data_IF_385088393339
#
_entry.id   IF_385088393339
#
_cell.length_a   1.000
_cell.length_b   1.000
_cell.length_c   1.000
_cell.angle_alpha   90.00
_cell.angle_beta   90.00
_cell.angle_gamma   90.00
#
_symmetry.space_group_name_H-M   'P 1'
#
loop_
_entity.id
_entity.type
_entity.pdbx_description
1 polymer ?
#
# COMPACT_ATOMS: atom_id res chain seq x y z
N UNK A 1 -18.34 39.72 2.75
CA UNK A 1 -16.70 38.41 2.40
C UNK A 1 -17.17 36.65 2.64
N UNK A 2 -16.93 36.34 1.96
CA UNK A 2 -17.59 35.25 1.86
C UNK A 2 -17.27 33.95 2.47
N UNK A 3 -17.52 33.38 3.81
CA UNK A 3 -17.08 32.24 4.72
C UNK A 3 -16.90 31.27 3.96
N UNK A 4 -15.40 31.07 3.43
CA UNK A 4 -15.33 29.46 3.18
C UNK A 4 -15.93 28.66 4.38
N UNK A 5 -16.59 27.62 4.04
CA UNK A 5 -17.59 26.55 4.56
C UNK A 5 -16.14 26.08 5.13
N UNK A 6 -16.14 25.60 6.22
CA UNK A 6 -15.24 24.81 7.23
C UNK A 6 -14.39 23.63 6.87
N UNK A 7 -15.31 23.09 5.71
CA UNK A 7 -14.74 21.27 4.66
C UNK A 7 -13.80 22.27 3.48
N UNK A 8 -13.73 23.39 3.12
CA UNK A 8 -13.12 23.52 1.84
C UNK A 8 -11.63 23.62 1.71
N UNK A 9 -11.21 22.88 0.49
CA UNK A 9 -9.44 23.21 0.65
C UNK A 9 -9.17 24.56 0.05
N UNK A 10 -8.25 25.05 0.66
CA UNK A 10 -7.47 26.32 0.90
C UNK A 10 -6.36 26.48 -0.08
N UNK A 11 -5.72 25.09 0.05
CA UNK A 11 -4.29 25.29 -0.75
C UNK A 11 -3.96 23.33 -0.65
N UNK A 12 -3.55 23.05 -1.54
CA UNK A 12 -2.20 22.25 -2.18
C UNK A 12 -1.24 22.09 -2.05
N UNK A 13 -0.41 21.12 -1.76
CA UNK A 13 0.94 21.51 -2.05
C UNK A 13 1.37 20.07 -2.14
N UNK A 14 2.49 20.12 -3.45
CA UNK A 14 3.07 18.82 -3.93
C UNK A 14 4.56 19.04 -3.72
N UNK A 15 5.53 17.94 -3.62
CA UNK A 15 6.63 17.90 -3.35
C UNK A 15 7.56 16.40 -3.26
N UNK A 16 8.72 16.72 -4.36
CA UNK A 16 9.58 15.09 -4.16
C UNK A 16 10.22 14.97 -3.02
N UNK A 17 9.92 13.32 -2.72
CA UNK A 17 10.22 12.72 -2.01
C UNK A 17 10.84 11.77 -2.04
N UNK A 18 11.98 10.52 -1.39
CA UNK A 18 12.00 9.65 -1.85
C UNK A 18 11.26 8.15 -1.73
N UNK A 19 11.47 7.03 -2.40
CA UNK A 19 10.99 5.91 -1.80
C UNK A 19 11.66 5.08 -1.08
N UNK A 20 11.18 3.45 -0.19
CA UNK A 20 12.32 2.58 0.00
C UNK A 20 13.09 2.45 -0.70
N UNK A 21 13.45 2.23 -1.81
CA UNK A 21 14.57 1.75 -3.21
C UNK A 21 15.63 3.46 -3.54
N UNK A 22 15.35 4.41 -2.61
CA UNK A 22 16.02 5.58 -3.48
C UNK A 22 15.70 6.05 -4.46
N UNK A 23 14.45 6.03 -5.05
CA UNK A 23 13.89 7.06 -5.97
C UNK A 23 13.15 8.13 -5.64
N UNK A 24 12.64 9.15 -6.27
CA UNK A 24 11.99 10.20 -6.31
C UNK A 24 10.15 9.34 -6.30
N UNK A 25 9.72 9.48 -5.08
CA UNK A 25 7.95 9.95 -5.64
C UNK A 25 7.21 11.20 -4.91
N UNK A 26 5.90 11.32 -5.30
CA UNK A 26 5.63 12.75 -5.10
C UNK A 26 4.50 12.33 -3.45
N UNK A 27 5.10 13.38 -2.72
CA UNK A 27 3.96 13.59 -1.57
C UNK A 27 3.27 15.24 -1.45
N UNK A 28 1.54 14.74 -1.53
CA UNK A 28 1.01 15.91 -1.05
C UNK A 28 0.37 16.56 -0.11
N UNK A 29 0.29 17.60 0.62
CA UNK A 29 -0.08 18.00 1.60
C UNK A 29 -1.32 18.79 0.98
N UNK A 30 -2.08 18.53 1.87
CA UNK A 30 -4.06 19.54 1.47
C UNK A 30 -4.24 19.75 2.98
N UNK A 31 -4.30 21.13 3.11
CA UNK A 31 -4.94 22.08 3.75
C UNK A 31 -6.42 22.73 4.11
N UNK A 32 -6.97 22.41 4.88
CA UNK A 32 -7.86 22.95 5.49
C UNK A 32 -8.26 23.27 6.56
N UNK A 33 -9.09 23.90 7.40
CA UNK A 33 -9.34 24.55 8.39
C UNK A 33 -9.21 23.75 9.41
N UNK A 34 -9.03 22.50 9.56
CA UNK A 34 -8.18 21.26 10.74
C UNK A 34 -6.83 21.27 10.46
N UNK A 35 -6.49 21.77 9.44
CA UNK A 35 -4.97 21.19 9.39
C UNK A 35 -4.22 20.82 8.33
N UNK A 36 -2.97 20.16 8.56
CA UNK A 36 -2.72 19.90 7.34
C UNK A 36 -2.61 18.33 7.03
N UNK A 37 -3.08 17.94 5.77
CA UNK A 37 -2.75 16.26 5.36
C UNK A 37 -2.03 16.30 4.23
N UNK A 38 -1.39 14.68 4.73
CA UNK A 38 -0.38 14.63 3.66
C UNK A 38 -0.49 13.15 3.60
N UNK A 39 -0.02 12.77 2.06
CA UNK A 39 0.16 11.52 1.31
C UNK A 39 1.30 11.52 0.57
N UNK A 40 1.67 10.38 0.75
CA UNK A 40 2.91 9.68 -0.27
C UNK A 40 1.94 8.94 -1.19
N UNK A 41 2.77 8.81 -2.35
CA UNK A 41 2.36 7.93 -3.23
C UNK A 41 3.79 7.18 -3.59
N UNK A 42 3.39 5.69 -3.76
CA UNK A 42 4.21 4.39 -3.98
C UNK A 42 4.56 4.55 -5.12
N UNK A 43 5.87 4.20 -5.56
CA UNK A 43 6.29 4.05 -6.62
C UNK A 43 6.49 2.65 -7.97
N UNK A 44 5.87 2.50 -8.94
CA UNK A 44 5.92 1.21 -9.53
C UNK A 44 7.04 0.96 -10.36
N UNK A 45 7.25 -0.04 -9.86
CA UNK A 45 8.39 -0.85 -11.02
C UNK A 45 8.12 -1.24 -12.45
N UNK A 46 7.00 -2.03 -12.55
CA UNK A 46 6.72 -2.13 -13.67
C UNK A 46 5.03 -1.68 -14.14
N UNK A 47 5.24 -1.05 -15.42
CA UNK A 47 4.28 -0.50 -16.14
C UNK A 47 3.47 -1.26 -17.07
N UNK A 48 2.88 -2.05 -16.43
CA UNK A 48 2.04 -2.91 -17.95
C UNK A 48 0.82 -2.31 -18.80
N UNK A 49 0.92 -2.38 -20.03
CA UNK A 49 0.44 -1.87 -21.17
C UNK A 49 -0.74 -1.34 -20.72
N UNK A 50 -1.77 -1.74 -19.61
CA UNK A 50 -2.74 -1.33 -19.23
C UNK A 50 -3.07 -0.79 -18.05
N UNK A 51 -2.10 -0.49 -17.39
CA UNK A 51 -1.40 0.63 -16.16
C UNK A 51 -2.31 1.96 -16.25
N UNK A 52 -2.83 2.49 -15.34
CA UNK A 52 -2.79 3.98 -15.58
C UNK A 52 -1.04 4.49 -15.43
N UNK A 53 -1.06 5.25 -15.78
CA UNK A 53 0.56 5.53 -16.26
C UNK A 53 1.07 6.92 -14.94
N UNK A 54 2.29 5.93 -14.34
CA UNK A 54 3.35 7.05 -13.37
C UNK A 54 3.74 8.17 -14.65
N UNK A 55 3.80 9.09 -14.47
CA UNK A 55 4.71 10.59 -14.90
C UNK A 55 6.42 10.53 -14.47
N UNK A 56 6.95 10.23 -15.19
CA UNK A 56 8.34 10.41 -14.43
C UNK A 56 8.66 11.47 -15.80
N UNK A 57 9.91 12.27 -15.25
CA UNK A 57 11.23 13.20 -16.02
C UNK A 57 11.34 12.69 -16.89
N UNK A 58 11.43 11.25 -16.91
CA UNK A 58 12.46 10.90 -18.35
C UNK A 58 14.39 11.57 -18.31
N UNK A 59 14.66 12.35 -17.54
CA UNK A 59 15.86 13.40 -17.98
C UNK A 59 16.87 12.10 -17.01
N UNK A 60 17.74 11.55 -17.99
CA UNK A 60 18.52 10.99 -17.37
C UNK A 60 19.90 11.43 -16.46
N UNK A 61 20.27 12.27 -16.49
CA UNK A 61 20.90 13.68 -15.85
C UNK A 61 20.35 13.96 -14.62
N UNK A 62 19.13 13.42 -14.53
CA UNK A 62 18.40 13.59 -12.61
C UNK A 62 18.01 12.25 -12.60
N UNK A 63 18.11 11.73 -11.02
CA UNK A 63 17.69 10.79 -10.57
C UNK A 63 17.56 9.29 -11.41
N UNK A 64 18.81 9.30 -12.51
CA UNK A 64 18.54 8.19 -13.91
C UNK A 64 16.83 8.25 -14.56
N UNK A 65 16.63 9.08 -15.13
CA UNK A 65 15.24 9.32 -15.25
C UNK A 65 14.07 8.85 -14.79
N UNK A 66 14.03 9.06 -12.95
CA UNK A 66 13.22 8.55 -12.44
C UNK A 66 12.56 10.00 -11.62
N UNK A 67 13.15 10.92 -12.21
CA UNK A 67 12.04 12.11 -11.14
C UNK A 67 10.86 12.17 -11.46
N UNK A 68 10.25 12.92 -10.60
CA UNK A 68 8.77 13.33 -10.59
C UNK A 68 8.25 14.47 -10.72
N UNK A 69 9.44 15.60 -10.91
CA UNK A 69 9.16 17.17 -11.02
C UNK A 69 7.92 17.79 -12.07
N UNK A 70 7.65 16.79 -13.14
CA UNK A 70 6.26 16.97 -13.74
C UNK A 70 5.38 16.76 -13.11
N UNK A 71 4.99 16.21 -12.42
CA UNK A 71 4.21 15.26 -11.25
C UNK A 71 3.58 16.30 -10.66
N UNK A 72 4.54 16.86 -9.89
CA UNK A 72 4.52 17.66 -8.47
C UNK A 72 4.16 18.83 -9.46
N UNK A 73 4.87 19.31 -10.64
CA UNK A 73 4.46 20.60 -11.33
C UNK A 73 2.91 20.94 -11.73
N UNK A 74 2.13 19.81 -11.69
CA UNK A 74 1.07 19.21 -12.36
C UNK A 74 -0.24 19.82 -11.20
N UNK A 75 -0.01 18.77 -9.84
CA UNK A 75 -0.15 18.81 -9.13
C UNK A 75 -0.26 20.61 -8.35
N UNK A 76 0.86 21.45 -8.53
CA UNK A 76 1.05 22.45 -7.74
C UNK A 76 0.59 23.59 -8.89
N UNK A 77 0.59 23.84 -9.90
CA UNK A 77 -0.03 24.44 -10.84
C UNK A 77 -1.30 24.32 -11.97
N UNK A 78 -1.86 23.17 -11.83
CA UNK A 78 -2.86 22.99 -12.71
C UNK A 78 -4.17 22.57 -11.07
N UNK A 79 -3.43 21.09 -10.85
CA UNK A 79 -4.73 20.27 -10.20
C UNK A 79 -5.14 21.24 -8.81
N UNK A 80 -3.81 22.00 -8.39
CA UNK A 80 -4.46 22.62 -7.30
C UNK A 80 -5.30 23.78 -6.91
N UNK A 81 -4.78 24.95 -8.45
CA UNK A 81 -5.89 25.79 -8.56
C UNK A 81 -7.34 25.35 -9.06
N UNK A 82 -7.42 24.19 -9.32
CA UNK A 82 -9.14 23.64 -10.17
C UNK A 82 -9.35 23.32 -8.47
N UNK A 83 -9.26 22.84 -7.68
CA UNK A 83 -10.06 22.60 -6.37
C UNK A 83 -9.97 23.42 -5.30
N UNK A 84 -9.04 24.83 -5.06
CA UNK A 84 -9.34 25.59 -4.34
C UNK A 84 -10.35 26.52 -5.04
N UNK A 85 -10.50 26.97 -6.17
CA UNK A 85 -10.95 27.75 -7.17
C UNK A 85 -12.76 26.99 -7.37
N UNK A 86 -13.00 25.62 -7.32
CA UNK A 86 -14.06 25.21 -7.49
C UNK A 86 -14.54 25.07 -5.70
N UNK A 87 -13.83 25.25 -5.28
CA UNK A 87 -14.80 25.26 -3.46
C UNK A 87 -15.28 23.67 -3.37
N UNK A 88 -14.46 22.74 -3.68
CA UNK A 88 -15.34 21.77 -3.50
C UNK A 88 -15.23 20.76 -2.06
N UNK A 89 -16.48 20.54 -1.76
CA UNK A 89 -16.46 19.96 -0.68
C UNK A 89 -15.68 18.61 -0.30
N UNK A 90 -14.79 18.88 0.77
CA UNK A 90 -13.43 17.66 0.73
C UNK A 90 -13.91 16.09 1.39
N UNK A 91 -15.67 16.89 2.17
CA UNK A 91 -15.85 15.34 2.65
C UNK A 91 -16.90 14.56 1.48
N UNK A 92 -16.74 15.30 0.02
CA UNK A 92 -17.28 14.63 -1.20
C UNK A 92 -15.83 13.89 -1.96
N UNK A 93 -15.11 13.22 -1.59
CA UNK A 93 -14.07 12.58 -2.05
C UNK A 93 -14.54 11.83 -3.76
N UNK A 94 -15.65 11.05 -3.92
CA UNK A 94 -15.83 10.57 -5.28
C UNK A 94 -16.19 12.04 -6.28
N UNK A 95 -16.41 12.91 -5.99
CA UNK A 95 -16.66 14.12 -6.53
C UNK A 95 -15.43 14.96 -7.30
N UNK A 96 -14.23 15.29 -6.06
CA UNK A 96 -12.93 15.74 -6.34
C UNK A 96 -12.15 14.64 -7.10
N UNK A 97 -12.79 13.12 -6.77
CA UNK A 97 -11.83 12.06 -7.77
C UNK A 97 -12.27 12.26 -9.36
N UNK A 98 -13.60 12.53 -9.31
CA UNK A 98 -13.83 12.28 -10.68
C UNK A 98 -13.70 14.03 -11.80
N UNK A 99 -13.64 15.50 -11.19
CA UNK A 99 -13.13 16.38 -11.33
C UNK A 99 -11.70 16.05 -12.11
N UNK A 100 -10.73 15.14 -11.21
CA UNK A 100 -9.09 15.09 -11.40
C UNK A 100 -9.35 14.19 -12.72
N UNK A 101 -10.32 13.25 -12.88
CA UNK A 101 -10.28 12.15 -13.92
C UNK A 101 -11.03 13.15 -14.76
N UNK A 102 -11.51 13.64 -15.01
CA UNK A 102 -11.90 14.55 -15.83
C UNK A 102 -11.21 15.39 -16.64
N UNK A 103 -10.19 16.33 -16.01
CA UNK A 103 -9.35 17.38 -16.04
C UNK A 103 -7.99 16.26 -16.50
N UNK A 104 -7.99 15.16 -16.68
CA UNK A 104 -7.15 14.32 -17.11
C UNK A 104 -8.07 13.72 -18.38
N UNK A 105 -7.91 14.05 -19.42
CA UNK A 105 -9.10 13.40 -20.81
C UNK A 105 -8.42 11.89 -20.88
N UNK A 106 -7.47 11.48 -20.50
CA UNK A 106 -6.85 10.11 -21.01
C UNK A 106 -7.12 8.99 -20.57
N UNK A 107 -7.27 7.75 -21.24
CA UNK A 107 -7.85 6.72 -20.25
C UNK A 107 -6.61 6.05 -18.95
N UNK A 108 -5.44 6.53 -19.28
CA UNK A 108 -4.53 5.91 -18.68
C UNK A 108 -3.78 7.15 -17.62
N UNK A 109 -4.65 8.23 -17.50
CA UNK A 109 -4.36 9.49 -16.70
C UNK A 109 -2.81 9.74 -16.94
N UNK A 110 -2.41 9.53 -18.42
CA UNK A 110 -0.74 9.82 -18.85
C UNK A 110 -0.66 11.18 -19.28
N UNK A 111 -1.92 12.50 -19.08
CA UNK A 111 -1.50 13.93 -18.88
C UNK A 111 -0.88 14.59 -17.58
N UNK A 112 -1.12 13.49 -16.54
CA UNK A 112 -1.05 13.91 -15.52
C UNK A 112 -0.54 13.70 -14.20
N UNK A 113 -0.10 12.36 -15.06
CA UNK A 113 0.41 11.09 -14.04
C UNK A 113 -0.78 10.40 -12.98
N UNK A 114 -0.70 9.46 -12.81
CA UNK A 114 -1.52 8.59 -12.42
C UNK A 114 -0.83 9.16 -10.74
N UNK A 115 0.48 8.99 -10.26
CA UNK A 115 1.12 9.45 -9.42
C UNK A 115 0.05 10.82 -9.22
N UNK A 116 0.56 11.51 -9.70
CA UNK A 116 -0.06 13.09 -9.48
C UNK A 116 -1.65 13.30 -8.65
N UNK A 117 -3.19 11.86 -9.70
CA UNK A 117 -4.19 11.74 -9.20
C UNK A 117 -4.23 10.99 -8.03
N UNK A 118 -3.20 10.00 -7.72
CA UNK A 118 -3.82 9.61 -6.42
C UNK A 118 -3.01 9.90 -5.30
N UNK A 119 -2.05 11.01 -5.62
CA UNK A 119 -1.40 11.69 -4.13
C UNK A 119 -2.51 12.54 -3.71
N UNK A 120 -2.91 13.29 -4.69
CA UNK A 120 -4.17 14.05 -4.05
C UNK A 120 -4.94 13.14 -3.38
N UNK A 121 -5.73 12.52 -4.77
CA UNK A 121 -6.74 11.51 -3.86
C UNK A 121 -6.55 10.89 -2.43
N UNK A 122 -5.44 10.26 -2.07
CA UNK A 122 -4.97 9.80 -0.92
C UNK A 122 -5.31 10.76 -0.05
N UNK A 123 -4.51 12.09 -0.15
CA UNK A 123 -4.63 12.97 0.78
C UNK A 123 -6.19 13.80 0.76
N UNK A 124 -6.96 13.51 -0.14
CA UNK A 124 -8.17 14.05 0.31
C UNK A 124 -9.32 13.05 1.17
N UNK A 125 -9.24 11.80 0.99
CA UNK A 125 -9.48 10.73 1.54
C UNK A 125 -9.17 10.86 3.29
N UNK A 126 -8.06 11.11 3.53
CA UNK A 126 -7.52 11.53 5.09
C UNK A 126 -8.13 12.75 5.77
N UNK A 127 -8.25 13.84 4.62
CA UNK A 127 -8.70 15.10 5.15
C UNK A 127 -10.72 14.94 5.48
N UNK A 128 -10.90 14.35 4.63
CA UNK A 128 -12.67 13.78 4.33
C UNK A 128 -13.05 12.71 5.38
N UNK A 129 -12.00 12.24 6.02
CA UNK A 129 -11.66 11.36 7.30
C UNK A 129 -12.27 12.03 8.53
N UNK A 130 -10.99 13.08 8.87
CA UNK A 130 -10.97 14.03 9.58
C UNK A 130 -11.93 14.88 9.81
N UNK A 131 -12.66 15.31 8.89
CA UNK A 131 -13.64 15.93 8.69
C UNK A 131 -14.28 15.36 9.06
N UNK A 132 -15.20 14.52 8.80
CA UNK A 132 -15.93 13.61 9.34
C UNK A 132 -16.17 13.00 10.96
N UNK A 133 -14.30 13.60 11.51
CA UNK A 133 -14.48 13.02 12.79
C UNK A 133 -14.42 11.42 13.18
N UNK A 134 -14.09 10.45 12.04
CA UNK A 134 -13.79 9.02 11.94
C UNK A 134 -12.13 8.28 11.95
N UNK A 135 -12.08 7.61 12.06
CA UNK A 135 -11.19 7.33 11.44
C UNK A 135 -10.82 6.69 9.96
N UNK A 136 -9.95 6.52 9.32
CA UNK A 136 -9.71 6.75 8.10
C UNK A 136 -10.41 5.24 7.50
N UNK A 137 -9.60 4.10 7.87
CA UNK A 137 -10.29 2.53 8.01
C UNK A 137 -12.41 2.87 7.78
N UNK A 138 -12.47 3.37 8.73
CA UNK A 138 -14.29 3.56 8.57
C UNK A 138 -14.42 4.60 7.48
N UNK A 139 -13.59 5.74 7.60
CA UNK A 139 -13.81 6.58 6.18
C UNK A 139 -14.05 5.40 5.20
N UNK A 140 -13.40 5.28 5.02
CA UNK A 140 -13.27 4.06 3.84
C UNK A 140 -14.62 2.98 3.42
N UNK A 141 -14.70 2.32 4.30
CA UNK A 141 -15.89 1.50 4.67
C UNK A 141 -17.05 2.28 4.58
N UNK A 142 -17.08 3.17 4.95
CA UNK A 142 -18.35 3.67 4.79
C UNK A 142 -18.63 4.23 3.17
N UNK A 143 -17.82 4.45 2.34
CA UNK A 143 -17.46 5.07 0.99
C UNK A 143 -17.85 3.73 0.51
N UNK A 144 -17.21 2.63 1.03
CA UNK A 144 -17.79 1.34 -0.11
C UNK A 144 -18.94 0.44 0.52
N UNK A 145 -19.72 0.83 1.50
CA UNK A 145 -20.60 0.37 2.13
C UNK A 145 -20.88 -0.88 3.11
N UNK A 146 -19.04 -0.88 3.34
CA UNK A 146 -19.54 -1.45 4.08
C UNK A 146 -19.47 -1.24 6.16
N UNK A 147 -20.50 -2.12 6.76
CA UNK A 147 -20.79 -1.76 7.62
C UNK A 147 -19.90 -2.22 9.15
N UNK A 148 -18.70 -2.69 8.78
CA UNK A 148 -17.98 -2.74 9.66
C UNK A 148 -16.71 -2.75 9.05
N UNK A 149 -15.19 -2.97 10.09
CA UNK A 149 -13.86 -3.22 9.18
C UNK A 149 -13.56 -4.52 9.73
N UNK A 150 -12.64 -5.37 9.20
CA UNK A 150 -12.11 -6.65 9.16
C UNK A 150 -10.47 -6.39 9.39
N UNK A 151 -10.15 -7.05 10.22
CA UNK A 151 -8.73 -7.56 10.09
C UNK A 151 -7.98 -8.24 9.32
N UNK A 152 -7.69 -8.44 8.15
CA UNK A 152 -6.82 -9.21 7.40
C UNK A 152 -5.92 -9.85 7.50
N UNK A 153 -5.66 -11.46 7.32
CA UNK A 153 -4.95 -11.91 7.36
C UNK A 153 -3.46 -11.70 6.32
N UNK A 154 -1.69 -11.41 6.95
CA UNK A 154 -1.03 -11.14 6.55
C UNK A 154 -0.26 -11.99 6.17
N UNK A 155 -0.17 -11.79 4.75
CA UNK A 155 0.79 -12.45 3.83
C UNK A 155 2.20 -12.00 3.99
N UNK A 156 2.99 -12.54 4.52
CA UNK A 156 4.33 -12.42 4.54
C UNK A 156 5.49 -12.56 3.86
N UNK A 157 6.18 -11.59 2.94
CA UNK A 157 6.92 -12.51 2.19
C UNK A 157 7.81 -12.94 2.92
N UNK A 158 8.66 -14.24 2.70
CA UNK A 158 9.48 -14.71 3.59
C UNK A 158 10.76 -14.95 2.74
N UNK A 159 10.59 -15.14 1.28
CA UNK A 159 12.42 -16.04 0.78
C UNK A 159 11.87 -15.12 -0.96
N UNK A 160 12.56 -14.53 -1.54
CA UNK A 160 12.49 -14.06 -2.81
C UNK A 160 13.70 -15.08 -4.06
N UNK A 161 12.98 -15.12 -5.36
CA UNK A 161 13.84 -15.44 -6.42
C UNK A 161 12.85 -14.92 -7.37
N UNK A 162 13.49 -14.99 -8.73
CA UNK A 162 13.15 -14.95 -9.95
C UNK A 162 13.58 -13.23 -9.89
N UNK A 163 12.88 -12.57 -10.53
CA UNK A 163 13.59 -11.09 -10.82
C UNK A 163 14.20 -10.17 -9.73
N UNK A 164 13.53 -10.81 -8.45
CA UNK A 164 13.72 -10.18 -6.93
C UNK A 164 14.67 -10.17 -6.02
N UNK A 165 15.66 -11.65 -6.86
CA UNK A 165 16.83 -11.82 -5.98
C UNK A 165 17.50 -12.78 -7.13
N UNK A 166 19.19 -12.33 -6.80
CA UNK A 166 20.19 -13.03 -7.36
C UNK A 166 20.70 -14.27 -7.60
N UNK A 167 19.71 -15.36 -7.64
CA UNK A 167 19.71 -16.18 -7.28
C UNK A 167 18.86 -17.46 -8.56
N UNK A 168 19.18 -18.86 -8.25
CA UNK A 168 18.47 -19.71 -9.32
C UNK A 168 16.80 -19.87 -9.11
N UNK A 169 16.14 -19.07 -8.22
CA UNK A 169 15.08 -19.76 -7.86
C UNK A 169 14.05 -19.23 -8.80
N UNK A 170 12.81 -19.81 -9.50
CA UNK A 170 12.43 -19.40 -10.89
C UNK A 170 11.23 -18.61 -10.51
N UNK A 171 10.56 -18.63 -9.13
CA UNK A 171 9.47 -18.18 -8.35
C UNK A 171 9.71 -16.79 -7.62
N UNK A 172 8.98 -15.72 -7.96
CA UNK A 172 9.37 -14.55 -7.64
C UNK A 172 9.37 -14.71 -6.01
N UNK A 173 8.27 -14.64 -5.62
CA UNK A 173 7.81 -14.98 -3.48
C UNK A 173 7.23 -15.81 -2.83
N UNK A 174 7.43 -16.35 -1.94
CA UNK A 174 7.27 -17.27 -1.32
C UNK A 174 6.67 -16.47 -0.34
N UNK A 175 5.58 -16.73 0.52
CA UNK A 175 4.92 -16.23 1.39
C UNK A 175 3.99 -17.05 2.39
N UNK A 176 4.03 -16.87 4.14
CA UNK A 176 3.41 -17.58 4.83
C UNK A 176 2.09 -16.97 5.65
N UNK A 177 0.97 -17.59 5.58
CA UNK A 177 -0.25 -16.80 5.89
C UNK A 177 -0.21 -17.14 7.18
N UNK A 178 -0.60 -17.01 8.49
CA UNK A 178 -0.97 -17.16 9.62
C UNK A 178 -2.93 -17.37 9.67
N UNK A 179 -3.24 -18.63 9.22
CA UNK A 179 -4.66 -18.33 9.43
C UNK A 179 -5.13 -19.03 10.61
N UNK A 180 -4.36 -20.00 11.49
CA UNK A 180 -4.75 -20.48 12.65
C UNK A 180 -4.83 -19.42 13.86
N UNK A 181 -4.13 -18.02 13.22
CA UNK A 181 -4.05 -17.25 14.99
C UNK A 181 -5.60 -16.59 14.94
N UNK A 182 -6.17 -16.01 16.21
CA UNK A 182 -7.04 -15.66 16.80
C UNK A 182 -7.05 -13.92 16.52
N UNK A 183 -6.19 -13.47 16.62
CA UNK A 183 -6.20 -12.05 16.39
C UNK A 183 -4.67 -11.52 14.99
N UNK A 184 -5.05 -10.26 14.74
CA UNK A 184 -3.82 -9.62 14.08
C UNK A 184 -2.47 -9.92 14.66
N UNK A 185 -2.53 -9.27 16.07
CA UNK A 185 -1.46 -9.48 16.91
C UNK A 185 -0.76 -10.74 16.70
N UNK A 186 -1.47 -11.65 17.03
CA UNK A 186 -1.33 -12.99 16.95
C UNK A 186 -0.79 -13.35 15.53
N UNK A 187 -1.56 -13.52 14.48
CA UNK A 187 -0.40 -13.12 13.45
C UNK A 187 0.65 -12.92 13.42
N UNK A 188 0.88 -11.09 13.65
CA UNK A 188 2.37 -10.65 13.59
C UNK A 188 3.04 -11.20 14.39
N UNK A 189 3.20 -12.04 15.39
CA UNK A 189 3.83 -13.08 16.16
C UNK A 189 4.31 -13.80 15.61
N UNK A 190 3.72 -14.38 15.20
CA UNK A 190 3.97 -16.01 14.34
C UNK A 190 4.24 -15.80 12.83
N UNK A 191 4.27 -14.71 12.44
CA UNK A 191 4.80 -13.96 11.41
C UNK A 191 6.47 -14.27 11.48
N UNK A 192 6.91 -13.28 12.86
CA UNK A 192 7.70 -12.51 12.87
C UNK A 192 8.74 -14.01 13.72
N UNK A 193 8.07 -14.70 13.99
CA UNK A 193 9.04 -15.82 14.50
C UNK A 193 9.69 -16.87 13.61
N UNK A 194 8.81 -16.89 13.06
CA UNK A 194 8.54 -17.71 11.51
C UNK A 194 9.76 -17.00 10.94
N UNK A 195 9.77 -15.75 10.65
CA UNK A 195 10.52 -15.22 9.59
C UNK A 195 12.33 -15.59 9.89
N UNK A 196 12.28 -15.42 11.87
CA UNK A 196 13.58 -14.87 12.79
C UNK A 196 14.13 -16.66 12.51
N UNK A 197 12.98 -17.56 13.20
CA UNK A 197 13.75 -19.05 13.03
C UNK A 197 13.92 -19.31 11.42
N UNK A 198 13.22 -18.91 9.91
CA UNK A 198 13.67 -18.92 8.71
C UNK A 198 15.19 -18.87 8.48
N UNK A 199 15.76 -17.30 9.28
CA UNK A 199 16.79 -16.28 9.13
C UNK A 199 17.80 -17.13 9.34
N UNK A 200 17.70 -17.84 10.80
CA UNK A 200 18.70 -18.81 10.97
C UNK A 200 18.93 -20.39 10.50
N UNK A 201 17.86 -20.59 10.04
CA UNK A 201 18.04 -21.87 8.97
C UNK A 201 18.71 -21.44 7.63
N UNK A 202 18.37 -20.78 7.52
CA UNK A 202 19.29 -19.92 5.91
C UNK A 202 20.87 -19.44 6.39
N UNK A 203 21.11 -19.22 7.38
CA UNK A 203 22.16 -18.41 7.90
C UNK A 203 23.21 -19.75 8.03
N UNK A 204 22.77 -20.96 8.95
CA UNK A 204 23.56 -22.12 9.27
C UNK A 204 23.46 -23.26 7.99
N UNK A 205 22.65 -23.15 6.73
CA UNK A 205 22.98 -23.71 5.85
C UNK A 205 24.03 -23.05 4.79
N UNK A 206 23.55 -21.97 4.39
CA UNK A 206 24.09 -21.07 3.30
C UNK A 206 25.07 -20.05 3.96
N UNK A 207 25.70 -19.95 5.06
CA UNK A 207 26.35 -18.60 5.22
C UNK A 207 25.52 -17.25 5.78
N UNK A 208 26.33 -16.80 6.19
CA UNK A 208 26.21 -15.55 6.46
C UNK A 208 25.16 -14.23 5.40
N UNK A 209 26.11 -14.18 4.50
CA UNK A 209 25.73 -13.64 2.74
C UNK A 209 24.34 -13.92 2.29
N UNK A 210 24.16 -14.94 3.05
CA UNK A 210 22.72 -15.20 2.55
C UNK A 210 21.26 -14.81 3.06
N UNK A 211 21.79 -14.44 4.21
CA UNK A 211 21.14 -13.26 5.38
C UNK A 211 21.52 -11.84 5.28
N UNK A 212 22.38 -11.24 4.49
CA UNK A 212 23.04 -10.28 4.91
C UNK A 212 22.04 -9.13 4.06
N UNK A 213 20.87 -8.71 3.42
CA UNK A 213 20.44 -7.67 2.61
C UNK A 213 18.89 -7.98 3.14
N UNK A 214 18.74 -6.49 3.59
CA UNK A 214 17.50 -6.26 4.17
C UNK A 214 16.63 -6.32 2.69
N UNK A 215 16.59 -6.18 1.95
CA UNK A 215 15.66 -5.89 0.65
C UNK A 215 16.25 -7.53 -0.39
N UNK A 216 16.55 -8.90 -0.15
CA UNK A 216 16.95 -9.77 -0.70
C UNK A 216 16.63 -10.76 0.40
N UNK A 217 16.16 -11.56 0.81
CA UNK A 217 15.82 -13.24 1.86
C UNK A 217 15.97 -13.52 1.01
N UNK A 218 17.14 -13.94 0.96
CA UNK A 218 17.83 -14.97 0.80
C UNK A 218 17.56 -15.86 -0.55
N UNK A 219 19.31 -15.96 -1.40
CA UNK A 219 19.76 -16.51 -2.37
C UNK A 219 20.06 -17.93 -1.08
N UNK A 220 19.11 -19.10 -1.73
CA UNK A 220 19.43 -20.08 -2.12
C UNK A 220 18.04 -21.75 -2.25
N UNK A 221 18.43 -22.53 -3.26
CA UNK A 221 16.95 -23.19 -4.37
C UNK A 221 16.47 -24.70 -2.81
N UNK A 222 17.98 -24.28 -1.83
CA UNK A 222 17.21 -26.29 -1.02
C UNK A 222 16.93 -25.47 0.75
N UNK A 223 16.60 -24.29 1.09
CA UNK A 223 16.05 -23.91 2.30
C UNK A 223 14.27 -24.47 2.03
N UNK A 224 13.96 -24.31 0.79
CA UNK A 224 12.75 -24.27 0.00
C UNK A 224 12.05 -26.15 0.90
N UNK A 225 12.99 -27.14 0.49
CA UNK A 225 12.71 -28.45 0.79
C UNK A 225 12.75 -29.05 2.09
N UNK A 226 13.28 -28.56 3.16
CA UNK A 226 13.16 -28.33 4.68
C UNK A 226 12.14 -27.75 5.29
N UNK A 227 11.73 -25.97 4.69
CA UNK A 227 10.65 -25.48 5.46
C UNK A 227 9.13 -26.39 4.77
N UNK A 228 9.15 -26.49 3.05
CA UNK A 228 7.88 -27.10 2.71
C UNK A 228 7.26 -28.62 3.37
N UNK A 229 8.56 -29.49 3.95
CA UNK A 229 8.05 -30.89 4.51
C UNK A 229 8.01 -30.64 6.12
N UNK A 230 8.28 -29.33 6.73
CA UNK A 230 8.14 -29.14 8.35
C UNK A 230 6.99 -28.56 8.89
N UNK A 231 6.59 -27.63 7.83
CA UNK A 231 5.28 -26.69 7.80
C UNK A 231 3.64 -27.54 7.23
N UNK A 232 2.87 -27.77 8.62
CA UNK A 232 1.38 -27.89 8.35
C UNK A 232 1.27 -26.57 7.44
N UNK A 233 1.71 -25.46 6.98
CA UNK A 233 1.11 -24.26 6.01
C UNK A 233 1.03 -23.99 5.14
N UNK A 234 0.14 -23.27 4.56
CA UNK A 234 -0.02 -23.10 2.83
C UNK A 234 1.07 -22.38 2.49
N UNK A 235 1.80 -22.59 1.82
CA UNK A 235 3.15 -21.91 0.67
C UNK A 235 2.37 -21.40 -0.83
N UNK A 236 2.10 -20.32 -0.68
CA UNK A 236 1.40 -19.77 -2.01
C UNK A 236 2.61 -18.95 -3.41
N UNK A 237 2.44 -19.94 -4.11
CA UNK A 237 3.51 -19.29 -5.32
C UNK A 237 2.95 -18.40 -6.02
N UNK A 238 3.51 -16.77 -5.81
CA UNK A 238 2.46 -15.64 -7.01
C UNK A 238 2.81 -16.26 -8.41
N UNK A 239 3.61 -16.49 -8.89
CA UNK A 239 3.48 -17.25 -10.32
C UNK A 239 2.51 -17.52 -10.66
N UNK A 240 2.26 -18.91 -9.63
CA UNK A 240 1.70 -20.09 -9.84
C UNK A 240 -0.27 -19.68 -10.36
N UNK A 241 -0.64 -18.81 -9.01
CA UNK A 241 -2.00 -18.63 -9.25
C UNK A 241 -2.57 -16.99 -9.85
N UNK A 242 -1.63 -16.55 -9.48
CA UNK A 242 -1.77 -14.93 -10.75
C UNK A 242 -2.89 -13.84 -10.42
N UNK A 243 -2.67 -14.32 -8.74
CA UNK A 243 -3.69 -13.71 -7.78
C UNK A 243 -5.11 -12.92 -8.63
N UNK A 244 -5.60 -13.85 -9.37
CA UNK A 244 -6.84 -12.71 -10.26
C UNK A 244 -8.25 -13.28 -9.78
N UNK A 245 -9.32 -12.42 -9.81
CA UNK A 245 -10.32 -12.00 -10.25
C UNK A 245 -10.00 -11.03 -11.13
N UNK A 246 -10.06 -10.09 -11.34
CA UNK A 246 -9.04 -9.34 -12.65
C UNK A 246 -7.92 -7.66 -12.01
N UNK A 247 -6.89 -8.24 -11.42
CA UNK A 247 -6.28 -7.25 -11.26
C UNK A 247 -6.27 -5.67 -10.07
N UNK A 248 -7.22 -6.31 -9.01
CA UNK A 248 -7.04 -5.72 -7.84
C UNK A 248 -6.02 -6.13 -6.59
N UNK A 249 -5.52 -7.05 -6.78
CA UNK A 249 -4.84 -7.46 -5.81
C UNK A 249 -2.98 -7.14 -6.19
N UNK A 250 -3.03 -7.34 -7.15
CA UNK A 250 -1.31 -6.43 -8.18
C UNK A 250 -1.15 -4.89 -7.98
N UNK A 251 -2.38 -4.24 -7.92
CA UNK A 251 -2.25 -2.87 -7.43
C UNK A 251 -2.14 -2.74 -5.95
N UNK A 252 -2.45 -3.36 -5.18
CA UNK A 252 -2.29 -3.35 -3.68
C UNK A 252 -1.08 -3.84 -2.51
N UNK A 253 -0.72 -4.82 -3.66
CA UNK A 253 0.39 -5.83 -3.51
C UNK A 253 2.39 -4.62 -4.01
N UNK A 254 1.63 -3.92 -4.79
CA UNK A 254 2.72 -2.54 -5.40
C UNK A 254 2.85 -0.95 -5.00
N UNK A 255 2.18 -1.05 -4.27
CA UNK A 255 1.47 0.25 -3.79
C UNK A 255 2.32 0.45 -2.31
N UNK A 256 3.63 1.01 -1.84
CA UNK A 256 4.57 1.59 -0.18
C UNK A 256 3.64 2.56 -0.68
N UNK A 257 2.66 2.80 0.05
CA UNK A 257 2.09 4.68 0.97
C UNK A 257 2.42 3.82 2.30
N UNK A 258 2.89 4.46 3.33
CA UNK A 258 3.19 4.64 4.50
C UNK A 258 2.41 3.91 5.30
N UNK A 259 1.15 4.41 5.76
CA UNK A 259 0.27 3.60 5.63
C UNK A 259 -1.21 3.28 5.68
N UNK A 260 -1.53 4.15 4.18
CA UNK A 260 -2.88 4.24 3.45
C UNK A 260 -3.37 3.07 4.04
N UNK A 261 -2.93 2.04 2.77
CA UNK A 261 -3.17 0.62 2.33
C UNK A 261 -3.37 -0.54 3.99
N UNK A 262 -3.35 0.04 4.44
CA UNK A 262 -3.66 -0.28 5.93
C UNK A 262 -5.24 -0.58 6.28
N UNK A 263 -5.28 1.17 6.24
CA UNK A 263 -6.60 1.29 6.44
C UNK A 263 -7.31 1.23 5.03
N UNK A 264 -7.28 1.25 4.41
CA UNK A 264 -7.93 0.58 2.90
C UNK A 264 -8.03 -0.66 2.76
N UNK A 265 -7.31 -1.98 3.94
CA UNK A 265 -8.09 -2.98 3.36
C UNK A 265 -8.73 -3.76 4.69
N UNK A 266 -9.11 -3.27 5.89
CA UNK A 266 -9.38 -2.95 7.27
C UNK A 266 -11.27 -2.58 6.38
N UNK A 267 -10.90 -1.05 5.76
CA UNK A 267 -12.37 -0.33 5.17
C UNK A 267 -12.74 -1.31 4.22
N UNK A 268 -12.39 -1.73 3.19
CA UNK A 268 -12.43 -3.00 2.05
C UNK A 268 -13.07 -3.98 2.43
N UNK A 269 -12.86 -4.72 3.76
CA UNK A 269 -12.88 -5.84 4.34
C UNK A 269 -12.54 -7.11 3.53
N UNK A 270 -11.29 -6.72 2.51
CA UNK A 270 -10.75 -8.00 1.57
C UNK A 270 -10.34 -9.22 2.30
N UNK A 271 -10.34 -8.95 3.97
CA UNK A 271 -9.87 -10.38 4.49
C UNK A 271 -8.39 -10.77 4.26
N UNK A 272 -7.47 -10.12 3.44
CA UNK A 272 -6.06 -10.57 3.09
C UNK A 272 -5.35 -8.89 2.99
N UNK A 273 -3.91 -9.13 3.11
CA UNK A 273 -3.23 -7.92 2.67
C UNK A 273 -1.33 -8.49 2.51
N UNK A 274 -0.99 -8.36 1.53
CA UNK A 274 0.80 -8.75 1.18
C UNK A 274 1.36 -7.08 1.17
N UNK A 275 2.03 -7.26 2.57
CA UNK A 275 2.94 -5.62 2.58
C UNK A 275 4.27 -5.97 2.40
N UNK A 276 4.78 -7.04 2.46
CA UNK A 276 5.95 -7.52 2.37
C UNK A 276 6.49 -8.39 3.40
N UNK A 277 8.14 -8.58 4.11
CA UNK A 277 8.57 -9.62 5.43
C UNK A 277 7.78 -8.68 6.27
N UNK A 278 7.97 -9.05 8.03
CA UNK A 278 8.27 -8.35 9.33
C UNK A 278 9.11 -8.03 9.27
N UNK A 279 10.17 -7.61 8.41
CA UNK A 279 10.97 -6.78 8.26
C UNK A 279 10.89 -5.32 7.30
N UNK A 280 11.86 -4.48 7.79
CA UNK A 280 11.77 -3.30 7.04
C UNK A 280 10.49 -2.23 7.19
N UNK A 281 11.09 -1.13 7.72
CA UNK A 281 10.27 -0.27 8.37
C UNK A 281 9.32 0.11 7.74
N UNK A 282 8.87 0.33 6.30
CA UNK A 282 8.13 0.93 5.29
C UNK A 282 7.09 -0.83 5.41
N UNK A 283 7.29 -1.68 5.33
CA UNK A 283 6.58 -3.06 5.45
C UNK A 283 5.94 -2.67 7.23
N UNK A 284 6.55 -2.76 7.81
CA UNK A 284 6.33 -2.82 9.28
C UNK A 284 5.44 -1.47 9.89
N UNK A 285 5.72 -0.89 8.97
CA UNK A 285 4.28 0.95 9.62
C UNK A 285 2.98 0.30 8.73
N UNK A 286 2.72 -0.51 8.09
CA UNK A 286 1.61 -0.82 7.57
C UNK A 286 0.83 -1.92 8.46
N UNK A 287 1.66 -3.01 8.98
CA UNK A 287 1.73 -4.07 9.84
C UNK A 287 1.02 -3.27 11.49
N UNK A 288 1.85 -2.74 11.91
CA UNK A 288 2.00 -1.49 12.94
C UNK A 288 0.75 -0.89 12.70
N UNK A 289 -0.17 -0.44 12.16
CA UNK A 289 -0.94 0.52 11.47
C UNK A 289 -2.24 -0.42 12.02
N UNK A 290 -2.17 -1.54 11.29
CA UNK A 290 -3.19 -2.69 11.38
C UNK A 290 -3.38 -2.63 12.88
N UNK A 291 -2.09 -3.09 13.81
CA UNK A 291 -2.12 -3.56 15.08
C UNK A 291 -2.97 -2.52 15.66
N UNK A 292 -3.00 -1.46 15.42
CA UNK A 292 -3.41 0.02 16.07
C UNK A 292 -5.07 0.04 16.07
N UNK A 293 -4.98 -0.23 14.81
CA UNK A 293 -7.03 -0.41 14.50
C UNK A 293 -7.10 -1.55 15.20
N UNK A 294 -6.91 -2.39 15.30
CA UNK A 294 -7.16 -3.60 15.95
C UNK A 294 -7.05 -3.66 17.51
N UNK A 295 -6.17 -2.63 18.38
CA UNK A 295 -6.47 -2.07 19.49
C UNK A 295 -7.56 -0.94 19.52
N UNK A 296 -7.83 -0.24 18.71
CA UNK A 296 -8.98 0.96 18.62
C UNK A 296 -10.55 -0.10 18.33
N UNK A 297 -10.76 -1.03 17.90
CA UNK A 297 -11.63 -1.99 17.81
C UNK A 297 -11.63 -2.38 19.27
N UNK A 298 -11.15 -3.07 19.69
CA UNK A 298 -10.83 -3.40 20.89
C UNK A 298 -11.77 -4.88 20.71
N UNK A 299 -13.00 -5.13 21.90
CA UNK A 299 -13.66 -6.49 21.33
C UNK A 299 -14.42 -6.20 20.28
N UNK A 300 -14.45 -5.19 19.33
CA UNK A 300 -15.05 -5.07 17.80
C UNK A 300 -14.32 -5.81 17.17
N UNK A 301 -13.00 -6.12 17.37
CA UNK A 301 -12.25 -6.25 15.81
C UNK A 301 -12.31 -7.86 15.64
N UNK A 302 -12.55 -8.13 14.03
CA UNK A 302 -12.86 -9.07 13.47
C UNK A 302 -11.87 -9.24 13.02
N UNK A 303 -10.98 -10.83 13.23
CA UNK A 303 -9.65 -11.06 12.20
C UNK A 303 -10.32 -12.38 10.93
N UNK A 304 -9.74 -11.78 9.86
CA UNK A 304 -10.72 -12.61 9.07
C UNK A 304 -9.95 -14.38 9.19
N UNK A 305 -9.17 -14.68 9.66
CA UNK A 305 -8.53 -15.95 10.19
C UNK A 305 -8.67 -16.86 8.40
N UNK A 306 -9.32 -18.53 8.97
CA UNK A 306 -9.36 -19.08 7.71
C UNK A 306 -10.74 -18.39 6.76
N UNK A 307 -11.18 -17.60 6.93
CA UNK A 307 -12.47 -16.72 5.74
C UNK A 307 -11.98 -16.03 5.44
N UNK A 308 -10.78 -15.58 5.19
CA UNK A 308 -9.69 -14.71 4.28
C UNK A 308 -10.08 -14.11 2.80
N UNK A 309 -10.20 -15.17 2.12
CA UNK A 309 -10.94 -15.27 0.63
C UNK A 309 -12.61 -14.80 0.75
N UNK A 310 -13.02 -14.96 1.71
CA UNK A 310 -14.55 -14.36 1.82
C UNK A 310 -15.06 -14.15 3.13
N UNK A 311 -14.24 -13.08 3.74
CA UNK A 311 -14.69 -12.40 5.03
C UNK A 311 -15.81 -11.71 5.27
N UNK A 312 -16.58 -11.59 4.59
CA UNK A 312 -18.12 -11.08 4.93
C UNK A 312 -19.47 -12.09 4.52
N UNK A 313 -19.24 -13.46 4.00
CA UNK A 313 -20.04 -14.49 4.37
C UNK A 313 -20.21 -14.65 5.01
N UNK A 314 -21.88 -14.75 5.63
CA UNK A 314 -22.68 -15.20 7.04
C UNK A 314 -22.09 -16.95 7.13
#
# INVERSE_FOLDING_TARGET
MHTCSKECIFKVHAREIYDSRGNPTVEVDLYTSKGLFRADVPSSASAGIYEALELRDNDKSHCMGKGDSKAVEHINKTIALALVSKKLNVVEPKKIDKLMIEMDPTENKSKFGANAILGVSLAVCKTAATEKGVPLYRHIADLAGNPEGILPVPAFNMINGGSHAGNKLAMQEFMILPLGASSFLEAMRVGAEVYHNLKNVIKEKYGKDATNSPDDPSRTTEAWKMFTSSAGIQVIGDDLTVTNPKRIAKAVSRQRTLSFIADLVVGLCTGQIKTGGPCQSENLAKYNQILRIEEELGCKAKFAGRCFRNPLAK
#
